data_IF_197483847615
#
_entry.id   IF_197483847615
#
_cell.length_a   1.000
_cell.length_b   1.000
_cell.length_c   1.000
_cell.angle_alpha   90.00
_cell.angle_beta   90.00
_cell.angle_gamma   90.00
#
_symmetry.space_group_name_H-M   'P 1'
#
loop_
_entity.id
_entity.type
_entity.pdbx_description
1 polymer ?
#
# COMPACT_ATOMS: atom_id res chain seq x y z
N UNK A 1 4.95 -46.45 37.48
CA UNK A 1 5.20 -46.15 36.17
C UNK A 1 3.93 -45.17 35.62
N UNK A 2 2.61 -45.47 36.23
CA UNK A 2 1.54 -44.65 35.64
C UNK A 2 1.40 -42.85 35.66
N UNK A 3 2.34 -42.79 36.13
CA UNK A 3 2.29 -41.03 36.63
C UNK A 3 3.42 -40.18 36.45
N UNK A 4 4.29 -40.53 35.45
CA UNK A 4 5.41 -40.50 34.32
C UNK A 4 4.82 -40.27 33.04
N UNK A 5 3.36 -40.78 32.79
CA UNK A 5 2.78 -40.66 31.09
C UNK A 5 1.93 -39.35 31.34
N UNK A 6 1.63 -39.14 32.84
CA UNK A 6 0.88 -37.53 32.45
C UNK A 6 1.44 -36.54 32.24
N UNK A 7 3.14 -36.26 32.88
CA UNK A 7 3.37 -35.32 33.00
C UNK A 7 4.49 -34.76 31.05
N UNK A 8 4.39 -36.17 30.28
CA UNK A 8 4.46 -35.72 29.08
C UNK A 8 3.32 -35.48 27.99
N UNK A 9 2.18 -35.07 28.37
CA UNK A 9 1.20 -35.06 27.71
C UNK A 9 0.85 -33.29 28.13
N UNK A 10 1.89 -33.05 29.39
CA UNK A 10 1.25 -31.27 28.97
C UNK A 10 2.16 -30.75 28.27
N UNK A 11 3.07 -30.49 28.21
CA UNK A 11 3.81 -29.88 27.31
C UNK A 11 3.72 -30.05 25.56
N UNK A 12 2.82 -31.21 25.61
CA UNK A 12 2.13 -31.40 23.99
C UNK A 12 1.28 -30.05 23.76
N UNK A 13 1.03 -29.55 24.75
CA UNK A 13 -0.59 -28.52 24.12
C UNK A 13 0.38 -26.87 24.28
N UNK A 14 1.34 -26.86 24.56
CA UNK A 14 2.16 -26.00 24.04
C UNK A 14 3.24 -25.70 22.77
N UNK A 15 2.99 -26.50 21.66
CA UNK A 15 3.33 -26.87 20.39
C UNK A 15 2.36 -26.38 19.97
N UNK A 16 2.90 -25.43 18.81
CA UNK A 16 2.88 -24.57 17.50
C UNK A 16 1.23 -23.69 17.65
N UNK A 17 0.82 -23.29 18.33
CA UNK A 17 0.38 -21.85 18.24
C UNK A 17 1.03 -21.02 17.93
N UNK A 18 2.19 -21.30 16.76
CA UNK A 18 2.85 -20.17 15.93
C UNK A 18 1.54 -18.75 15.72
N UNK A 19 1.36 -17.80 16.71
CA UNK A 19 0.86 -16.69 15.89
C UNK A 19 1.64 -16.44 14.88
N UNK A 20 1.17 -16.69 13.86
CA UNK A 20 1.83 -15.85 12.14
C UNK A 20 1.43 -14.43 12.82
N UNK A 21 1.91 -13.98 13.45
CA UNK A 21 1.64 -12.44 13.28
C UNK A 21 1.52 -12.36 11.72
N UNK A 22 0.76 -12.07 11.29
CA UNK A 22 0.79 -11.67 9.87
C UNK A 22 1.47 -10.27 9.92
N UNK A 23 2.89 -10.86 9.09
CA UNK A 23 4.02 -10.05 8.98
C UNK A 23 3.55 -8.84 8.29
N UNK A 24 2.90 -7.87 8.75
CA UNK A 24 2.17 -6.83 7.80
C UNK A 24 3.36 -6.10 6.84
N UNK A 25 2.86 -6.27 6.18
CA UNK A 25 3.80 -6.42 4.86
C UNK A 25 4.07 -4.34 4.72
N UNK A 26 4.92 -3.71 5.64
CA UNK A 26 4.84 -2.87 5.55
C UNK A 26 5.55 -2.02 4.32
N UNK A 27 4.70 -0.87 3.48
CA UNK A 27 5.53 0.16 2.48
C UNK A 27 6.23 0.80 2.83
N UNK A 28 7.37 1.16 2.37
CA UNK A 28 8.32 2.13 2.87
C UNK A 28 9.40 2.86 2.01
N UNK A 29 9.23 3.57 1.92
CA UNK A 29 10.14 5.09 1.14
C UNK A 29 9.39 5.37 -0.17
N UNK A 30 9.86 5.54 -1.11
CA UNK A 30 9.24 6.71 -2.10
C UNK A 30 8.81 5.56 -3.47
N UNK A 31 7.79 6.01 -4.01
CA UNK A 31 7.10 5.16 -4.84
C UNK A 31 6.79 6.53 -6.01
N UNK A 32 6.81 5.88 -7.45
CA UNK A 32 6.83 6.88 -8.79
C UNK A 32 5.38 6.22 -9.29
N UNK A 33 4.65 7.15 -9.91
CA UNK A 33 4.08 6.06 -10.86
C UNK A 33 4.29 5.64 -12.48
N UNK A 34 3.76 4.67 -12.53
CA UNK A 34 4.63 3.86 -13.85
C UNK A 34 3.73 3.89 -15.27
N UNK A 35 2.17 4.20 -14.97
CA UNK A 35 1.00 3.56 -15.61
C UNK A 35 -0.21 3.90 -14.39
N UNK A 36 -1.21 3.58 -15.64
CA UNK A 36 -2.50 3.94 -15.01
C UNK A 36 -3.18 3.10 -15.98
N UNK A 37 -4.58 3.05 -15.83
CA UNK A 37 -5.61 2.28 -16.75
C UNK A 37 -6.70 3.17 -16.22
N UNK A 38 -7.45 4.02 -17.56
CA UNK A 38 -8.63 4.75 -17.08
C UNK A 38 -9.61 3.69 -17.60
N UNK A 39 -11.24 4.35 -16.74
CA UNK A 39 -12.43 3.92 -17.74
C UNK A 39 -12.71 3.89 -18.81
N UNK A 40 -13.02 2.93 -19.26
CA UNK A 40 -13.35 2.80 -20.72
C UNK A 40 -14.11 3.97 -21.49
N UNK A 41 -15.18 3.91 -20.70
CA UNK A 41 -16.07 5.47 -21.08
C UNK A 41 -15.07 6.65 -20.90
N UNK A 42 -14.00 6.76 -20.16
CA UNK A 42 -13.16 8.52 -19.98
C UNK A 42 -11.85 8.24 -20.73
N UNK A 43 -11.63 7.77 -21.31
CA UNK A 43 -10.33 7.91 -22.34
C UNK A 43 -9.75 9.48 -22.26
N UNK A 44 -10.36 10.42 -22.64
CA UNK A 44 -10.07 12.19 -22.87
C UNK A 44 -9.85 12.15 -21.66
N UNK A 45 -9.90 12.14 -20.52
CA UNK A 45 -9.44 12.57 -18.73
C UNK A 45 -8.11 11.91 -18.73
N UNK A 46 -7.24 10.97 -19.83
CA UNK A 46 -6.20 10.19 -19.03
C UNK A 46 -5.31 10.86 -19.54
N UNK A 47 -5.03 12.29 -20.03
CA UNK A 47 -4.14 13.49 -20.14
C UNK A 47 -3.81 14.05 -18.90
N UNK A 48 -5.05 13.94 -18.27
CA UNK A 48 -5.02 15.15 -16.92
C UNK A 48 -3.59 14.11 -16.07
N UNK A 49 -3.39 12.78 -15.84
CA UNK A 49 -2.66 12.31 -14.86
C UNK A 49 -1.14 12.72 -15.64
N UNK A 50 -0.70 12.76 -16.31
CA UNK A 50 0.27 12.22 -17.18
C UNK A 50 1.44 14.12 -16.93
N UNK A 51 0.51 14.71 -16.64
CA UNK A 51 0.39 16.18 -16.21
C UNK A 51 0.60 16.10 -14.25
N UNK A 52 -0.20 15.20 -14.18
CA UNK A 52 -0.04 15.61 -12.36
C UNK A 52 1.28 15.09 -12.13
N UNK A 53 1.73 13.66 -12.84
CA UNK A 53 3.13 13.41 -12.68
C UNK A 53 4.98 13.97 -13.64
N UNK A 54 4.58 15.35 -13.62
CA UNK A 54 5.48 15.87 -15.16
C UNK A 54 6.45 16.82 -14.09
N UNK A 55 7.01 15.82 -13.48
CA UNK A 55 8.72 16.94 -12.69
C UNK A 55 8.61 16.62 -11.31
N UNK A 56 9.46 16.07 -10.84
CA UNK A 56 9.98 16.25 -9.39
C UNK A 56 9.58 16.37 -8.00
N UNK A 57 8.50 14.93 -8.29
CA UNK A 57 8.51 14.05 -7.01
C UNK A 57 7.71 12.75 -7.09
N UNK A 58 8.10 12.59 -6.27
CA UNK A 58 7.51 10.76 -6.22
C UNK A 58 5.77 10.93 -5.64
N UNK A 59 5.44 10.15 -6.06
CA UNK A 59 3.61 10.10 -5.91
C UNK A 59 3.67 9.18 -4.52
N UNK A 60 4.18 8.67 -4.38
CA UNK A 60 3.73 8.67 -2.75
C UNK A 60 4.98 7.98 -2.04
N UNK A 61 5.46 8.75 -0.97
CA UNK A 61 6.39 8.25 0.47
C UNK A 61 6.05 7.71 1.85
N UNK A 62 5.69 6.27 1.77
CA UNK A 62 5.97 5.89 2.81
C UNK A 62 6.85 6.09 4.03
N UNK A 63 6.31 6.63 4.89
CA UNK A 63 7.60 6.91 6.52
C UNK A 63 7.75 5.54 6.93
N UNK A 64 8.71 5.82 8.52
CA UNK A 64 8.59 4.82 9.28
C UNK A 64 7.74 4.83 10.61
N UNK A 65 7.04 5.92 10.36
CA UNK A 65 5.81 6.20 11.05
C UNK A 65 4.60 6.22 10.64
N UNK A 66 3.98 4.84 10.16
CA UNK A 66 2.50 4.56 9.37
C UNK A 66 2.16 6.22 8.98
N UNK A 67 3.02 6.96 8.26
CA UNK A 67 2.32 8.00 7.81
C UNK A 67 2.80 7.91 6.10
N UNK A 68 2.05 8.07 4.72
CA UNK A 68 2.08 8.33 3.86
C UNK A 68 1.73 9.87 3.28
N UNK A 69 2.74 10.27 2.83
CA UNK A 69 3.13 11.93 2.24
C UNK A 69 2.53 11.42 0.43
N UNK A 70 1.77 12.01 -0.11
CA UNK A 70 0.99 11.81 -1.37
C UNK A 70 1.33 13.02 -2.33
N UNK A 71 2.11 12.84 -3.62
CA UNK A 71 2.16 14.15 -4.17
C UNK A 71 0.64 15.12 -3.96
N UNK A 72 0.72 16.26 -3.56
CA UNK A 72 -0.47 17.31 -3.23
C UNK A 72 -1.34 16.90 -4.53
N UNK A 73 -1.09 16.91 -5.45
CA UNK A 73 -2.00 17.24 -7.02
C UNK A 73 -2.54 15.95 -6.93
N UNK A 74 -2.50 14.88 -6.59
CA UNK A 74 -2.76 13.82 -7.41
C UNK A 74 -3.52 12.99 -5.77
N UNK A 75 -2.56 13.29 -4.76
CA UNK A 75 -3.48 13.24 -3.29
C UNK A 75 -5.22 14.11 -3.63
N UNK A 76 -4.98 15.50 -3.77
CA UNK A 76 -5.81 16.16 -3.79
C UNK A 76 -7.71 15.50 -4.63
N UNK A 77 -6.92 15.15 -6.12
CA UNK A 77 -7.56 14.48 -7.29
C UNK A 77 -7.97 13.18 -6.44
N UNK A 78 -7.36 12.42 -6.19
CA UNK A 78 -8.07 11.49 -6.10
C UNK A 78 -8.27 10.71 -4.63
N UNK A 79 -7.51 11.23 -4.06
CA UNK A 79 -7.81 11.11 -2.19
C UNK A 79 -8.23 12.55 -1.21
N UNK A 80 -8.66 13.76 -1.54
CA UNK A 80 -9.31 14.57 -0.81
C UNK A 80 -7.92 15.44 -0.23
N UNK A 81 -6.66 14.86 0.03
CA UNK A 81 -5.52 15.28 1.35
C UNK A 81 -4.50 14.15 0.56
N UNK A 82 -3.18 15.19 0.77
CA UNK A 82 -1.80 14.31 0.38
C UNK A 82 -1.01 13.58 1.51
N UNK A 83 -1.87 14.07 3.18
CA UNK A 83 -0.79 13.62 4.24
C UNK A 83 -1.71 12.48 4.80
N UNK A 84 -1.46 11.52 4.88
CA UNK A 84 -2.45 10.19 5.65
C UNK A 84 -1.67 9.32 6.71
N UNK A 85 -2.08 8.69 7.39
CA UNK A 85 -1.61 7.58 8.29
C UNK A 85 -2.00 6.33 7.39
N UNK A 86 -1.60 5.44 7.29
CA UNK A 86 -1.28 4.30 5.89
C UNK A 86 -1.55 3.15 7.19
N UNK A 87 -2.16 2.00 6.77
CA UNK A 87 -1.79 0.56 7.27
C UNK A 87 -2.38 -0.59 5.90
N UNK A 88 -1.51 -1.35 5.74
CA UNK A 88 -1.48 -2.58 4.76
C UNK A 88 -1.91 -3.55 5.21
N UNK A 89 -2.47 -4.58 4.77
CA UNK A 89 -2.68 -6.25 4.83
C UNK A 89 -2.36 -6.14 3.98
N UNK A 90 -3.43 -7.93 3.40
CA UNK A 90 -2.71 -8.49 2.43
C UNK A 90 -3.34 -8.10 0.99
N UNK A 91 -4.02 -7.58 0.60
CA UNK A 91 -4.84 -6.99 0.29
C UNK A 91 -5.51 -5.77 -0.04
N UNK A 92 -5.23 -5.04 1.06
CA UNK A 92 -6.09 -3.52 1.47
C UNK A 92 -4.86 -2.42 1.72
N UNK A 93 -4.34 -1.75 1.15
CA UNK A 93 -3.95 -0.23 1.64
C UNK A 93 -5.09 1.08 1.92
N UNK A 94 -5.62 1.26 3.51
CA UNK A 94 -5.84 1.70 4.37
C UNK A 94 -5.65 3.40 4.11
N UNK A 95 -5.73 4.11 3.90
CA UNK A 95 -5.00 5.51 4.26
C UNK A 95 -6.59 6.63 5.03
N UNK A 96 -6.14 6.64 6.46
CA UNK A 96 -6.63 7.65 6.98
C UNK A 96 -6.27 8.86 7.22
N UNK A 97 -7.38 9.64 7.32
CA UNK A 97 -7.06 10.99 7.82
C UNK A 97 -7.94 11.58 9.11
N UNK A 98 -8.41 12.51 9.64
CA UNK A 98 -8.90 13.45 10.77
C UNK A 98 -10.75 12.74 10.23
N UNK A 99 -11.18 12.82 8.94
CA UNK A 99 -12.34 12.77 8.55
C UNK A 99 -12.79 11.83 7.98
N UNK A 100 -11.59 10.84 7.08
CA UNK A 100 -12.19 9.80 6.44
C UNK A 100 -11.41 8.74 6.47
N UNK A 101 -11.36 7.42 5.77
CA UNK A 101 -10.63 6.56 5.54
C UNK A 101 -10.79 5.84 3.66
N UNK A 102 -10.01 5.84 3.22
CA UNK A 102 -9.58 5.02 1.84
C UNK A 102 -9.24 3.98 2.16
N UNK A 103 -10.45 2.72 1.64
CA UNK A 103 -9.61 1.28 1.74
C UNK A 103 -9.57 0.92 0.41
N UNK A 104 -8.35 0.95 0.18
CA UNK A 104 -7.94 1.10 -1.37
C UNK A 104 -7.19 -0.34 -1.76
N UNK A 105 -8.49 -1.35 -2.55
CA UNK A 105 -7.47 -2.25 -3.11
C UNK A 105 -6.48 -2.09 -3.57
N UNK A 106 -5.03 -3.46 -3.33
CA UNK A 106 -3.87 -3.20 -4.42
C UNK A 106 -3.50 -4.72 -4.52
N UNK A 107 -3.13 -4.95 -5.88
CA UNK A 107 -2.12 -5.84 -6.12
C UNK A 107 -0.64 -5.75 -6.38
N UNK A 108 0.38 -6.88 -6.34
CA UNK A 108 1.62 -6.82 -6.43
C UNK A 108 1.99 -7.66 -7.73
N UNK A 109 2.49 -7.00 -8.57
CA UNK A 109 2.75 -7.98 -9.75
C UNK A 109 4.36 -7.45 -9.99
N UNK A 110 5.56 -8.62 -9.21
CA UNK A 110 6.61 -8.08 -8.72
C UNK A 110 6.84 -6.83 -8.43
N UNK A 111 7.37 -6.10 -8.97
CA UNK A 111 7.92 -4.30 -7.86
C UNK A 111 6.91 -3.30 -8.51
N UNK A 112 5.74 -3.91 -9.05
CA UNK A 112 4.86 -2.89 -9.62
C UNK A 112 3.71 -3.10 -8.81
N UNK A 113 2.90 -1.93 -7.72
CA UNK A 113 1.51 -2.22 -6.89
C UNK A 113 0.99 -1.24 -7.48
N UNK A 114 0.11 -2.63 -7.96
CA UNK A 114 -1.69 -1.64 -8.67
C UNK A 114 -2.59 -1.16 -7.94
N UNK A 115 -2.67 -0.16 -7.56
CA UNK A 115 -3.80 0.43 -6.61
C UNK A 115 -5.32 0.44 -7.27
N UNK A 116 -6.44 0.18 -6.62
CA UNK A 116 -7.73 0.09 -7.78
C UNK A 116 -8.10 1.37 -7.18
N UNK A 117 -8.59 2.26 -7.53
CA UNK A 117 -8.59 3.58 -6.91
C UNK A 117 -10.08 3.72 -7.40
N UNK A 118 -10.98 3.41 -8.51
CA UNK A 118 -11.96 3.42 -9.18
C UNK A 118 -12.82 5.24 -8.78
N UNK A 119 -11.44 6.00 -8.83
CA UNK A 119 -11.86 7.45 -8.85
C UNK A 119 -11.64 8.24 -9.83
N UNK A 120 -12.27 9.47 -10.62
CA UNK A 120 -11.87 10.73 -11.20
C UNK A 120 -11.80 10.08 -12.67
N UNK A 121 -12.39 8.90 -13.33
CA UNK A 121 -11.79 7.96 -14.49
C UNK A 121 -10.63 7.43 -14.66
N UNK A 122 -10.03 7.18 -13.48
CA UNK A 122 -9.04 6.03 -12.89
C UNK A 122 -9.86 4.96 -12.38
N UNK A 123 -9.07 3.56 -13.24
CA UNK A 123 -9.52 2.20 -12.42
C UNK A 123 -8.37 1.72 -11.76
N UNK A 124 -6.87 2.16 -12.33
CA UNK A 124 -5.95 1.30 -11.93
C UNK A 124 -4.65 2.33 -11.85
N UNK A 125 -4.06 2.64 -10.30
CA UNK A 125 -2.73 3.59 -10.45
C UNK A 125 -1.63 2.61 -10.16
N UNK A 126 -0.87 2.83 -11.06
CA UNK A 126 0.67 1.37 -11.10
C UNK A 126 1.37 2.74 -10.26
N UNK A 127 2.38 1.80 -9.73
CA UNK A 127 3.26 2.32 -8.84
C UNK A 127 4.52 1.49 -8.31
N UNK A 128 6.03 2.18 -8.89
CA UNK A 128 6.80 1.31 -8.35
C UNK A 128 7.84 1.87 -7.07
N UNK A 129 8.39 1.54 -6.33
CA UNK A 129 9.78 1.79 -5.69
C UNK A 129 10.62 2.86 -6.57
N UNK A 130 11.01 3.89 -6.12
CA UNK A 130 12.38 4.28 -6.47
C UNK A 130 13.25 4.00 -5.93
N UNK A 131 13.76 3.19 -7.10
CA UNK A 131 15.31 2.73 -6.57
C UNK A 131 16.30 3.81 -6.00
N UNK A 132 16.60 3.75 -4.57
CA UNK A 132 17.69 4.70 -4.50
C UNK A 132 19.27 4.34 -5.15
N UNK A 133 19.68 4.79 -6.40
CA UNK A 133 21.06 5.14 -6.88
C UNK A 133 22.06 4.98 -5.65
N UNK A 134 22.77 3.99 -5.06
CA UNK A 134 23.56 4.49 -4.48
C UNK A 134 24.60 4.96 -4.70
N UNK A 135 24.91 6.28 -4.01
CA UNK A 135 25.93 6.76 -4.17
C UNK A 135 26.67 5.72 -3.12
N UNK A 136 27.64 5.41 -3.77
CA UNK A 136 28.68 3.82 -3.49
C UNK A 136 30.39 5.42 -3.29
#
# INVERSE_FOLDING_TARGET
MRNLLLLLALCMIFSCKQRTANKTSKLSGKYTVVGFKVKTDMQKDGGRLIAATDGQSYAFNFTSEDAVLINPKLGMEYFSDSVFKYRVTDTILFLSDKNSEHAIRYRRDGEILNLFINTNGIDTLQIMPVKQAGLN
#
